data_IF_543338691403
#
_entry.id   IF_543338691403
#
_cell.length_a   1.000
_cell.length_b   1.000
_cell.length_c   1.000
_cell.angle_alpha   90.00
_cell.angle_beta   90.00
_cell.angle_gamma   90.00
#
_symmetry.space_group_name_H-M   'P 1'
#
loop_
_entity.id
_entity.type
_entity.pdbx_description
1 polymer ?
#
# COMPACT_ATOMS: atom_id res chain seq x y z
N UNK A 1 -46.77 -44.41 -2.19
CA UNK A 1 -44.85 -44.17 -2.28
C UNK A 1 -44.99 -43.27 -2.86
N UNK A 2 -44.31 -42.12 -2.62
CA UNK A 2 -44.32 -40.98 -3.55
C UNK A 2 -42.46 -40.88 -3.06
N UNK A 3 -41.62 -41.47 -3.74
CA UNK A 3 -40.47 -40.58 -3.41
C UNK A 3 -39.87 -39.33 -3.99
N UNK A 4 -39.25 -38.46 -2.92
CA UNK A 4 -39.15 -37.08 -2.74
C UNK A 4 -37.74 -37.77 -2.77
N UNK A 5 -36.78 -37.20 -4.82
CA UNK A 5 -35.52 -36.93 -4.99
C UNK A 5 -35.24 -35.55 -4.07
N UNK A 6 -34.52 -35.68 -3.27
CA UNK A 6 -33.36 -34.51 -2.62
C UNK A 6 -32.31 -34.26 -3.51
N UNK A 7 -32.50 -32.61 -3.74
CA UNK A 7 -31.57 -32.43 -5.15
C UNK A 7 -30.23 -32.22 -4.66
N UNK A 8 -29.07 -33.25 -5.26
CA UNK A 8 -28.13 -33.02 -4.73
C UNK A 8 -27.53 -31.58 -5.64
N UNK A 9 -27.48 -31.02 -4.58
CA UNK A 9 -26.55 -29.29 -5.12
C UNK A 9 -25.06 -29.95 -4.78
N UNK A 10 -24.94 -30.74 -6.34
CA UNK A 10 -23.28 -30.29 -5.73
C UNK A 10 -22.56 -29.30 -5.71
N UNK A 11 -22.08 -29.06 -4.51
CA UNK A 11 -21.52 -27.94 -4.03
C UNK A 11 -20.02 -27.76 -5.44
N UNK A 12 -20.19 -27.12 -6.45
CA UNK A 12 -18.86 -26.52 -6.64
C UNK A 12 -17.74 -26.12 -6.36
N UNK A 13 -16.78 -26.91 -5.84
CA UNK A 13 -15.68 -26.06 -5.28
C UNK A 13 -14.90 -24.80 -6.06
N UNK A 14 -14.92 -23.97 -5.68
CA UNK A 14 -14.24 -22.37 -6.23
C UNK A 14 -13.35 -22.93 -6.92
N UNK A 15 -12.72 -23.03 -8.09
CA UNK A 15 -11.61 -22.90 -8.53
C UNK A 15 -10.61 -22.30 -8.14
N UNK A 16 -9.78 -22.97 -7.67
CA UNK A 16 -8.53 -22.27 -6.86
C UNK A 16 -7.87 -21.66 -8.28
N UNK A 17 -7.91 -19.73 -7.79
CA UNK A 17 -7.22 -19.04 -8.74
C UNK A 17 -5.70 -19.16 -8.66
N UNK A 18 -4.93 -19.09 -9.36
CA UNK A 18 -3.26 -18.91 -8.85
C UNK A 18 -2.71 -17.39 -8.56
N UNK A 19 -3.45 -16.49 -9.43
CA UNK A 19 -3.22 -15.09 -9.26
C UNK A 19 -4.19 -14.39 -8.84
N UNK A 20 -4.72 -13.51 -7.89
CA UNK A 20 -5.46 -12.27 -7.81
C UNK A 20 -4.40 -10.85 -8.19
N UNK A 21 -5.23 -10.15 -8.82
CA UNK A 21 -4.37 -8.48 -9.37
C UNK A 21 -5.65 -7.49 -9.02
N UNK A 22 -5.08 -6.74 -7.72
CA UNK A 22 -6.21 -6.30 -7.36
C UNK A 22 -6.07 -4.70 -7.55
N UNK A 23 -6.54 -4.11 -7.86
CA UNK A 23 -5.78 -2.00 -8.51
C UNK A 23 -7.23 -1.29 -7.78
N UNK A 24 -6.59 -0.57 -6.61
CA UNK A 24 -7.51 0.14 -5.71
C UNK A 24 -7.17 1.64 -7.09
N UNK A 25 -8.51 2.55 -7.18
CA UNK A 25 -8.86 3.45 -7.92
C UNK A 25 -9.50 4.55 -7.20
N UNK A 26 -9.09 6.07 -7.92
CA UNK A 26 -10.15 6.74 -7.07
C UNK A 26 -10.20 8.11 -8.14
N UNK A 27 -11.24 8.56 -8.97
CA UNK A 27 -10.58 9.61 -10.03
C UNK A 27 -10.11 9.70 -11.40
N UNK A 28 -9.67 8.41 -11.48
CA UNK A 28 -8.39 8.23 -12.35
C UNK A 28 -8.87 6.99 -13.91
N UNK A 29 -9.62 7.32 -14.13
CA UNK A 29 -9.71 6.36 -15.10
C UNK A 29 -9.35 6.73 -16.30
N UNK A 30 -8.20 7.09 -16.51
CA UNK A 30 -7.45 7.31 -17.65
C UNK A 30 -6.13 6.52 -17.38
N UNK A 31 -5.47 6.54 -16.47
CA UNK A 31 -4.83 5.98 -15.54
C UNK A 31 -5.15 4.07 -15.52
N UNK A 32 -5.95 4.18 -15.01
CA UNK A 32 -6.56 2.96 -15.03
C UNK A 32 -6.71 1.87 -16.12
N UNK A 33 -6.87 2.81 -16.82
CA UNK A 33 -7.23 2.41 -18.48
C UNK A 33 -5.93 1.89 -19.16
N UNK A 34 -4.60 2.57 -18.97
CA UNK A 34 -3.70 1.60 -19.07
C UNK A 34 -3.00 0.98 -18.70
N UNK A 35 -3.11 1.24 -17.14
CA UNK A 35 -2.92 -0.33 -16.09
C UNK A 35 -3.28 -1.32 -16.90
N UNK A 36 -4.73 -1.28 -16.94
CA UNK A 36 -5.12 -2.76 -17.35
C UNK A 36 -5.11 -2.37 -18.78
N UNK A 37 -4.49 -2.29 -19.65
CA UNK A 37 -4.36 -2.13 -20.80
C UNK A 37 -3.09 -2.86 -21.12
N UNK A 38 -2.41 -2.84 -19.87
CA UNK A 38 -0.76 -3.53 -19.70
C UNK A 38 -0.74 -4.59 -19.24
N UNK A 39 -1.78 -5.16 -18.21
CA UNK A 39 -2.19 -5.95 -17.93
C UNK A 39 -2.94 -7.34 -18.84
N UNK A 40 -4.04 -6.66 -19.85
CA UNK A 40 -4.00 -7.23 -21.30
C UNK A 40 -3.32 -8.09 -21.68
N UNK A 41 -1.83 -7.32 -22.05
CA UNK A 41 -0.60 -7.98 -22.44
C UNK A 41 0.07 -9.08 -21.90
N UNK A 42 -0.36 -9.83 -21.00
CA UNK A 42 0.61 -10.59 -20.07
C UNK A 42 0.61 -11.39 -20.94
N UNK A 43 2.09 -12.37 -20.87
CA UNK A 43 2.31 -13.53 -21.22
C UNK A 43 1.64 -14.53 -20.48
N UNK A 44 0.28 -14.57 -20.22
CA UNK A 44 -0.19 -15.94 -19.23
C UNK A 44 -1.70 -16.17 -19.78
N UNK A 45 -2.19 -17.22 -18.83
CA UNK A 45 -3.81 -17.48 -19.67
C UNK A 45 -4.21 -17.18 -18.10
N UNK A 46 -5.40 -16.07 -19.23
CA UNK A 46 -6.56 -15.59 -18.23
C UNK A 46 -7.23 -16.60 -17.52
N UNK A 47 -7.31 -17.90 -17.86
CA UNK A 47 -8.29 -18.44 -17.11
C UNK A 47 -7.89 -18.92 -15.43
N UNK A 48 -6.84 -18.35 -15.16
CA UNK A 48 -5.80 -18.66 -14.04
C UNK A 48 -5.91 -17.44 -12.60
N UNK A 49 -6.55 -16.10 -13.60
CA UNK A 49 -6.23 -15.23 -13.07
C UNK A 49 -7.46 -14.68 -13.28
N UNK A 50 -7.75 -13.56 -11.50
CA UNK A 50 -8.99 -13.09 -11.43
C UNK A 50 -8.48 -11.65 -11.15
N UNK A 51 -9.17 -10.53 -11.76
CA UNK A 51 -8.65 -9.04 -12.04
C UNK A 51 -10.14 -8.46 -11.19
N UNK A 52 -9.48 -7.58 -9.92
CA UNK A 52 -10.49 -6.95 -9.69
C UNK A 52 -9.85 -5.60 -9.48
N UNK A 53 -10.95 -4.76 -9.90
CA UNK A 53 -10.65 -3.14 -9.82
C UNK A 53 -11.90 -2.46 -8.68
N UNK A 54 -11.23 -1.74 -7.88
CA UNK A 54 -11.79 -1.36 -6.41
C UNK A 54 -11.78 0.15 -6.61
N UNK A 55 -13.34 0.69 -6.78
CA UNK A 55 -13.31 1.72 -6.66
C UNK A 55 -13.40 2.73 -5.47
N UNK A 56 -12.92 2.96 -4.77
CA UNK A 56 -13.09 4.08 -3.58
C UNK A 56 -13.90 5.60 -3.84
N UNK A 57 -15.05 5.35 -4.89
CA UNK A 57 -15.85 6.38 -4.98
C UNK A 57 -15.89 7.63 -5.80
N UNK A 58 -15.37 7.26 -7.13
CA UNK A 58 -14.94 7.96 -8.28
C UNK A 58 -16.70 8.39 -8.67
N UNK A 59 -16.46 9.65 -8.89
CA UNK A 59 -17.19 10.67 -9.84
C UNK A 59 -16.95 10.80 -11.14
N UNK A 60 -15.69 10.69 -12.04
CA UNK A 60 -15.51 10.42 -13.26
C UNK A 60 -15.59 9.33 -13.94
N UNK A 61 -15.38 9.27 -15.06
CA UNK A 61 -15.59 7.73 -15.71
C UNK A 61 -14.60 6.67 -15.63
N UNK A 62 -14.30 6.45 -14.12
CA UNK A 62 -13.49 5.00 -13.70
C UNK A 62 -14.88 4.15 -13.48
N UNK A 63 -15.90 4.19 -13.49
CA UNK A 63 -16.76 3.12 -13.54
C UNK A 63 -16.85 2.29 -15.16
N UNK A 64 -17.22 3.63 -16.24
CA UNK A 64 -17.54 3.19 -17.85
C UNK A 64 -16.12 2.42 -17.79
N UNK A 65 -15.24 3.10 -17.51
CA UNK A 65 -13.77 2.44 -18.41
C UNK A 65 -13.50 1.11 -17.66
N UNK A 66 -14.22 0.87 -16.01
CA UNK A 66 -13.92 -0.45 -16.05
C UNK A 66 -14.68 -1.56 -16.67
N UNK A 67 -16.13 -1.18 -16.88
CA UNK A 67 -17.10 -1.67 -17.77
C UNK A 67 -16.90 -2.35 -19.16
N UNK A 68 -15.96 -1.54 -19.58
CA UNK A 68 -14.92 -1.66 -20.94
C UNK A 68 -14.51 -3.01 -21.09
N UNK A 69 -13.41 -3.33 -20.03
CA UNK A 69 -12.82 -4.55 -19.65
C UNK A 69 -13.81 -5.88 -19.23
N UNK A 70 -14.41 -5.43 -18.41
CA UNK A 70 -15.10 -6.40 -17.91
C UNK A 70 -15.77 -7.78 -19.09
N UNK A 71 -15.20 -7.20 -20.35
CA UNK A 71 -15.74 -8.26 -21.01
C UNK A 71 -14.09 -9.04 -22.07
N UNK A 72 -13.49 -8.67 -21.55
CA UNK A 72 -12.28 -9.19 -21.66
C UNK A 72 -11.51 -10.19 -21.52
N UNK A 73 -11.87 -10.04 -20.14
CA UNK A 73 -10.98 -11.04 -19.22
C UNK A 73 -12.34 -11.92 -18.52
N UNK A 74 -11.99 -12.97 -18.27
CA UNK A 74 -12.96 -14.29 -17.76
C UNK A 74 -13.61 -13.91 -16.41
N UNK A 75 -12.46 -13.46 -15.97
CA UNK A 75 -12.56 -13.30 -13.60
C UNK A 75 -12.50 -11.88 -13.93
N UNK A 76 -13.07 -11.28 -14.38
CA UNK A 76 -13.10 -9.57 -13.95
C UNK A 76 -13.93 -9.22 -13.11
N UNK A 77 -13.86 -7.86 -12.08
CA UNK A 77 -14.51 -7.43 -11.02
C UNK A 77 -14.42 -5.95 -10.35
N UNK A 78 -15.46 -5.44 -10.64
CA UNK A 78 -15.56 -4.14 -10.45
C UNK A 78 -16.26 -3.69 -9.11
N UNK A 79 -15.67 -3.37 -7.79
CA UNK A 79 -15.98 -3.13 -6.48
C UNK A 79 -16.11 -1.89 -6.30
N UNK A 80 -17.87 -0.88 -5.76
CA UNK A 80 -17.76 0.09 -5.97
C UNK A 80 -17.35 0.09 -3.87
N UNK A 81 -17.16 1.01 -3.52
CA UNK A 81 -17.55 1.48 -2.08
C UNK A 81 -16.62 2.84 -1.84
N UNK A 82 -17.59 3.48 -1.66
CA UNK A 82 -17.36 4.92 -1.30
C UNK A 82 -17.31 5.81 -0.13
N UNK A 83 -16.62 4.47 0.93
CA UNK A 83 -16.15 4.97 2.39
C UNK A 83 -14.39 5.21 1.69
N UNK A 84 -14.00 6.27 2.91
CA UNK A 84 -12.75 7.04 2.51
C UNK A 84 -11.56 5.92 2.44
N UNK A 85 -10.49 6.12 2.07
CA UNK A 85 -9.07 5.61 2.01
C UNK A 85 -8.78 4.12 0.90
N UNK A 86 -7.36 3.89 0.71
CA UNK A 86 -7.05 3.23 -0.51
C UNK A 86 -7.52 1.57 0.44
N UNK A 87 -7.08 1.31 2.01
CA UNK A 87 -7.46 0.35 2.57
C UNK A 87 -8.84 -0.51 2.34
N UNK A 88 -10.24 0.31 1.88
CA UNK A 88 -11.30 -0.20 1.52
C UNK A 88 -11.22 -0.86 0.25
N UNK A 89 -10.95 -0.19 -0.60
CA UNK A 89 -10.97 -0.90 -1.88
C UNK A 89 -9.91 -2.50 -1.59
N UNK A 90 -8.76 -2.55 -1.22
CA UNK A 90 -7.54 -3.60 -1.38
C UNK A 90 -8.89 -4.78 -0.37
N UNK A 91 -9.32 -4.40 0.85
CA UNK A 91 -9.60 -5.17 1.58
C UNK A 91 -11.09 -5.83 1.05
N UNK A 92 -12.00 -4.76 0.56
CA UNK A 92 -13.04 -5.64 -0.50
C UNK A 92 -12.59 -6.31 -1.34
N UNK A 93 -11.41 -6.07 -1.88
CA UNK A 93 -11.19 -7.21 -3.08
C UNK A 93 -10.30 -8.13 -2.44
N UNK A 94 -9.49 -8.06 -1.26
CA UNK A 94 -9.45 -9.45 -0.62
C UNK A 94 -10.08 -10.18 -0.46
N UNK A 95 -11.41 -10.08 0.09
CA UNK A 95 -12.76 -11.07 1.01
C UNK A 95 -12.84 -11.80 -0.46
N UNK A 96 -12.93 -11.02 -1.74
CA UNK A 96 -13.84 -11.48 -2.66
C UNK A 96 -13.32 -11.99 -3.50
N UNK A 97 -11.18 -12.36 -3.34
CA UNK A 97 -10.45 -12.95 -4.35
C UNK A 97 -10.17 -14.39 -3.69
N UNK A 98 -9.42 -15.34 -4.57
CA UNK A 98 -9.84 -16.65 -4.65
C UNK A 98 -8.22 -17.21 -5.05
N UNK A 99 -7.77 -16.19 -5.22
CA UNK A 99 -5.82 -16.59 -5.87
C UNK A 99 -5.05 -16.76 -4.62
N UNK A 100 -4.50 -18.17 -4.43
CA UNK A 100 -3.26 -18.37 -3.89
C UNK A 100 -2.39 -17.02 -3.64
N UNK A 101 -1.66 -16.41 -4.76
CA UNK A 101 -1.50 -15.29 -4.57
C UNK A 101 -1.97 -13.89 -4.87
N UNK A 102 -1.48 -12.84 -4.15
CA UNK A 102 -2.70 -11.86 -4.25
C UNK A 102 -1.46 -10.74 -4.73
N UNK A 103 -1.85 -9.96 -5.79
CA UNK A 103 -0.88 -9.16 -6.43
C UNK A 103 -1.77 -7.28 -5.74
N UNK A 104 -1.28 -6.36 -5.18
CA UNK A 104 -1.27 -5.27 -5.39
C UNK A 104 -0.72 -4.21 -5.90
N UNK A 105 -1.43 -3.64 -7.16
CA UNK A 105 -0.77 -2.88 -8.01
C UNK A 105 -1.56 -1.78 -7.74
N UNK A 106 -0.89 -0.15 -8.02
CA UNK A 106 -1.39 1.18 -8.22
C UNK A 106 -2.22 0.76 -9.47
N UNK A 107 -3.26 2.19 -9.44
CA UNK A 107 -3.53 2.54 -10.85
C UNK A 107 -2.66 3.33 -12.07
N UNK A 108 -1.76 3.35 -11.42
CA UNK A 108 -0.64 4.64 -12.57
C UNK A 108 0.42 3.57 -12.67
N UNK A 109 0.03 2.04 -12.50
CA UNK A 109 1.51 1.14 -12.48
C UNK A 109 1.12 -0.09 -13.66
N UNK A 110 1.68 0.27 -14.66
CA UNK A 110 1.77 -0.85 -15.53
C UNK A 110 2.62 -2.13 -15.83
N UNK A 111 2.51 -3.29 -15.64
CA UNK A 111 3.62 -4.45 -15.48
C UNK A 111 3.91 -4.82 -16.49
N UNK A 112 4.69 -5.46 -16.80
CA UNK A 112 5.75 -5.60 -18.06
C UNK A 112 5.21 -7.13 -18.20
N UNK A 113 5.00 -7.64 -20.03
CA UNK A 113 4.52 -8.67 -20.80
C UNK A 113 4.98 -10.51 -19.47
N UNK A 114 5.85 -10.46 -19.00
CA UNK A 114 6.41 -11.70 -18.14
C UNK A 114 6.15 -11.39 -16.87
N UNK A 115 5.59 -10.25 -16.08
CA UNK A 115 5.66 -9.58 -15.01
C UNK A 115 4.30 -11.01 -13.85
N UNK A 116 3.46 -11.17 -14.74
CA UNK A 116 2.54 -12.48 -13.95
C UNK A 116 3.50 -13.75 -14.05
N UNK A 117 4.06 -14.04 -14.86
CA UNK A 117 4.72 -15.45 -14.63
C UNK A 117 5.99 -15.02 -13.32
N UNK A 118 6.70 -14.21 -13.72
CA UNK A 118 7.85 -13.68 -12.39
C UNK A 118 6.67 -13.21 -10.82
N UNK A 119 5.53 -13.42 -10.88
CA UNK A 119 4.61 -13.23 -9.47
C UNK A 119 4.93 -15.05 -9.19
N UNK A 120 4.25 -15.39 -10.20
CA UNK A 120 4.33 -17.19 -9.13
C UNK A 120 5.36 -17.49 -9.04
N UNK A 121 6.51 -17.26 -9.93
CA UNK A 121 8.18 -17.73 -9.57
C UNK A 121 8.38 -17.57 -8.31
N UNK A 122 7.98 -16.52 -8.03
CA UNK A 122 8.88 -15.50 -6.65
C UNK A 122 7.90 -16.49 -5.55
N UNK A 123 6.52 -17.09 -5.69
CA UNK A 123 6.30 -18.07 -4.29
C UNK A 123 6.26 -19.56 -4.79
N UNK A 124 7.58 -19.81 -5.43
CA UNK A 124 7.67 -21.68 -5.50
C UNK A 124 8.34 -22.13 -4.35
N UNK A 125 9.04 -21.51 -3.44
CA UNK A 125 9.34 -21.61 -2.16
C UNK A 125 8.66 -21.32 -1.26
N UNK A 126 8.44 -21.88 0.09
CA UNK A 126 7.74 -21.66 0.76
C UNK A 126 7.17 -20.95 2.27
N UNK A 127 8.88 -20.60 1.84
CA UNK A 127 9.33 -19.45 2.99
C UNK A 127 9.43 -18.21 2.57
N UNK A 128 8.75 -17.89 1.74
CA UNK A 128 8.14 -16.62 0.71
C UNK A 128 7.13 -16.67 1.23
N UNK A 129 6.87 -15.03 2.05
CA UNK A 129 5.41 -14.73 1.95
C UNK A 129 5.18 -13.87 1.60
N UNK A 130 6.27 -12.99 1.10
CA UNK A 130 5.61 -11.95 0.51
C UNK A 130 6.62 -10.95 -0.59
N UNK A 131 6.84 -10.38 -1.67
CA UNK A 131 7.91 -10.21 -2.71
C UNK A 131 7.15 -8.98 -3.52
N UNK A 132 8.26 -8.49 -4.14
CA UNK A 132 7.97 -7.71 -5.20
C UNK A 132 9.23 -7.77 -6.31
N UNK A 133 8.64 -6.89 -7.29
CA UNK A 133 9.96 -7.02 -8.53
C UNK A 133 10.78 -5.06 -8.74
N UNK A 134 11.15 -4.53 -9.95
CA UNK A 134 11.76 -3.66 -10.27
C UNK A 134 11.04 -3.02 -10.24
N UNK A 135 10.27 -1.49 -9.83
CA UNK A 135 9.84 -0.65 -10.03
C UNK A 135 10.58 1.05 -11.17
N UNK A 136 10.19 0.90 -11.86
CA UNK A 136 11.00 1.98 -12.98
C UNK A 136 9.84 2.90 -12.60
N UNK A 137 10.55 4.14 -12.59
CA UNK A 137 9.64 5.63 -12.81
C UNK A 137 9.55 5.99 -13.85
N UNK A 138 8.20 6.49 -14.66
CA UNK A 138 7.85 6.54 -15.68
C UNK A 138 7.34 8.59 -15.80
N UNK A 139 8.54 9.48 -16.04
CA UNK A 139 8.22 10.80 -15.50
C UNK A 139 7.54 11.49 -17.15
N UNK A 140 6.11 11.67 -16.68
CA UNK A 140 5.40 13.01 -18.04
C UNK A 140 6.38 14.22 -18.13
N UNK A 141 7.40 14.98 -17.16
CA UNK A 141 8.35 15.85 -17.15
C UNK A 141 9.20 15.21 -16.30
N UNK A 142 10.61 15.56 -16.56
CA UNK A 142 11.58 15.68 -15.86
C UNK A 142 11.43 16.11 -14.51
N UNK A 143 11.51 15.40 -13.23
CA UNK A 143 11.61 16.32 -11.97
C UNK A 143 12.99 17.33 -11.91
N UNK A 144 12.58 17.98 -10.63
CA UNK A 144 13.22 18.91 -10.46
C UNK A 144 14.77 18.29 -9.78
N UNK A 145 16.04 18.87 -9.97
CA UNK A 145 17.37 18.64 -9.92
C UNK A 145 17.94 18.13 -8.48
N UNK A 146 17.26 18.70 -7.49
CA UNK A 146 17.42 18.50 -6.23
C UNK A 146 16.87 16.94 -5.82
N UNK A 147 15.69 16.92 -6.73
CA UNK A 147 14.58 15.87 -6.21
C UNK A 147 15.67 13.63 -6.41
N UNK A 148 16.92 14.06 -7.05
CA UNK A 148 18.13 13.40 -7.30
C UNK A 148 18.44 13.10 -5.99
N UNK A 149 18.72 13.86 -4.64
CA UNK A 149 18.75 13.26 -3.65
C UNK A 149 18.03 12.93 -2.68
N UNK A 150 16.88 12.43 -3.16
CA UNK A 150 15.83 11.16 -2.97
C UNK A 150 16.33 9.81 -3.70
N UNK A 151 16.76 9.78 -4.53
CA UNK A 151 17.82 8.41 -4.87
C UNK A 151 18.55 8.11 -3.82
N UNK A 152 18.20 7.10 -3.45
CA UNK A 152 18.99 6.23 -2.23
C UNK A 152 19.90 4.95 -2.80
N UNK A 153 20.91 4.69 -1.99
CA UNK A 153 21.58 3.28 -2.65
C UNK A 153 22.03 2.93 -1.59
N UNK A 154 22.14 1.43 -1.59
CA UNK A 154 22.29 0.94 -0.44
C UNK A 154 23.09 -0.89 -1.51
N UNK A 155 23.50 -1.53 -0.13
CA UNK A 155 24.65 -2.70 -0.79
C UNK A 155 23.58 -3.91 -1.75
N UNK A 156 21.70 -3.20 -1.85
CA UNK A 156 21.17 -4.27 -2.97
C UNK A 156 21.15 -3.76 -3.73
N UNK A 157 21.05 -2.24 -4.00
CA UNK A 157 20.92 -1.39 -5.37
C UNK A 157 20.22 0.27 -5.05
N UNK A 158 20.05 0.88 -6.20
CA UNK A 158 19.28 1.86 -5.91
C UNK A 158 17.53 1.77 -5.73
N UNK A 159 17.16 2.61 -5.09
CA UNK A 159 15.86 3.10 -4.76
C UNK A 159 15.71 4.76 -4.12
N UNK A 160 14.08 4.72 -4.86
CA UNK A 160 13.90 6.51 -4.08
C UNK A 160 12.05 6.15 -3.53
N UNK A 161 11.66 6.24 -2.61
CA UNK A 161 10.65 6.47 -1.90
C UNK A 161 9.55 7.02 -2.46
N UNK A 162 9.95 8.69 -2.39
CA UNK A 162 9.48 9.45 -3.54
C UNK A 162 8.69 9.27 -4.87
N UNK A 163 9.50 8.64 -5.27
CA UNK A 163 8.68 8.09 -6.58
C UNK A 163 8.70 6.60 -7.03
N UNK A 164 8.44 5.85 -5.74
CA UNK A 164 8.25 4.07 -5.78
C UNK A 164 8.85 3.54 -6.70
N UNK A 165 10.50 3.96 -6.65
CA UNK A 165 11.28 3.32 -7.66
C UNK A 165 12.03 2.48 -6.90
N UNK A 166 12.35 0.96 -7.29
CA UNK A 166 13.30 0.05 -6.85
C UNK A 166 14.01 -0.43 -7.77
N UNK A 167 15.71 -0.12 -7.77
CA UNK A 167 16.04 -1.31 -9.00
C UNK A 167 17.52 -1.94 -7.89
N UNK A 168 17.15 -3.50 -7.93
CA UNK A 168 18.19 -4.09 -7.07
C UNK A 168 19.23 -5.07 -7.97
N UNK A 169 19.13 -4.46 -9.40
CA UNK A 169 19.39 -5.22 -10.70
C UNK A 169 18.54 -6.40 -10.98
N UNK A 170 20.01 -7.26 -11.54
CA UNK A 170 19.14 -8.50 -12.52
C UNK A 170 19.15 -10.05 -11.72
N UNK A 171 19.40 -9.80 -10.32
CA UNK A 171 19.20 -11.35 -9.72
C UNK A 171 17.95 -11.30 -8.64
N UNK A 172 17.38 -12.40 -9.05
CA UNK A 172 16.48 -12.90 -7.50
C UNK A 172 16.98 -12.71 -6.45
N UNK A 173 16.48 -12.29 -5.83
CA UNK A 173 17.10 -12.25 -4.04
C UNK A 173 16.14 -11.84 -2.88
N UNK A 174 16.65 -12.38 -1.68
CA UNK A 174 16.36 -11.95 -0.46
C UNK A 174 16.62 -10.83 -0.51
N UNK A 175 15.64 -10.32 0.57
CA UNK A 175 15.43 -8.46 0.31
C UNK A 175 14.18 -8.25 1.73
N UNK A 176 15.05 -7.05 2.53
CA UNK A 176 14.19 -6.72 3.83
C UNK A 176 12.95 -6.48 3.48
N UNK A 177 11.82 -6.87 4.19
CA UNK A 177 10.22 -6.73 4.11
C UNK A 177 10.12 -5.10 3.68
N UNK A 178 10.68 -4.12 4.29
CA UNK A 178 10.19 -2.26 4.13
C UNK A 178 10.87 -2.34 2.44
N UNK A 179 11.34 -3.13 1.66
CA UNK A 179 11.02 -2.61 0.51
C UNK A 179 9.97 -3.08 -0.48
N UNK A 180 9.13 -3.79 -0.07
CA UNK A 180 7.50 -4.33 -0.59
C UNK A 180 6.81 -3.42 -0.50
N UNK A 181 6.73 -2.19 -1.71
CA UNK A 181 5.09 -1.32 -1.45
C UNK A 181 4.49 -1.38 -1.97
N UNK A 182 3.01 -0.73 -2.21
CA UNK A 182 2.12 -1.27 -3.02
C UNK A 182 1.84 -0.65 -4.09
N UNK A 183 2.62 -0.17 -4.73
CA UNK A 183 3.00 -0.11 -6.81
C UNK A 183 3.38 -1.57 -6.90
N UNK A 184 3.81 -2.31 -6.15
CA UNK A 184 4.07 -3.90 -6.67
C UNK A 184 4.38 -4.86 -5.74
N UNK A 185 3.05 -4.77 -4.45
CA UNK A 185 3.01 -5.85 -3.56
C UNK A 185 2.34 -6.82 -3.64
N UNK A 186 3.36 -7.98 -3.77
CA UNK A 186 3.21 -9.52 -3.95
C UNK A 186 2.83 -10.28 -2.58
N UNK A 187 2.60 -10.96 -2.07
CA UNK A 187 2.07 -11.81 -1.43
C UNK A 187 0.96 -13.09 -1.36
N UNK A 188 1.14 -14.39 -0.58
CA UNK A 188 0.55 -15.36 -0.30
C UNK A 188 -0.75 -14.41 0.23
N UNK A 189 -2.37 -15.30 -0.28
CA UNK A 189 -3.47 -14.87 0.57
C UNK A 189 -3.60 -15.12 2.01
N UNK A 190 -3.13 -16.66 2.35
CA UNK A 190 -2.88 -17.08 3.65
C UNK A 190 -2.49 -15.81 4.30
N UNK A 191 -0.91 -15.84 4.12
CA UNK A 191 0.03 -14.52 4.48
C UNK A 191 -0.60 -13.34 5.10
N UNK A 192 -1.41 -12.50 4.07
CA UNK A 192 -1.91 -11.58 4.17
C UNK A 192 -3.52 -11.35 5.21
N UNK A 193 -4.02 -12.70 5.68
CA UNK A 193 -5.62 -12.94 6.12
C UNK A 193 -4.77 -13.08 7.74
N UNK A 194 -3.42 -13.90 7.90
CA UNK A 194 -2.98 -14.11 9.30
C UNK A 194 -1.79 -12.93 9.82
N UNK A 195 -1.78 -11.88 8.77
CA UNK A 195 -1.14 -10.57 9.41
C UNK A 195 -1.97 -9.45 9.68
N UNK A 196 -3.82 -9.87 8.95
CA UNK A 196 -4.39 -9.26 9.67
C UNK A 196 -4.71 -7.94 8.86
N UNK A 197 -5.00 -8.15 7.48
CA UNK A 197 -4.66 -7.11 6.47
C UNK A 197 -3.90 -5.73 6.57
N UNK A 198 -4.22 -4.98 5.32
CA UNK A 198 -3.26 -3.55 5.70
C UNK A 198 -3.75 -2.62 6.28
N UNK A 199 -3.02 -1.88 7.04
CA UNK A 199 -3.43 -0.92 7.60
C UNK A 199 -3.82 0.67 7.23
N UNK A 200 -4.07 1.14 7.71
CA UNK A 200 -4.72 2.97 7.02
C UNK A 200 -3.73 3.29 5.95
N UNK A 201 -4.15 3.64 4.54
CA UNK A 201 -3.30 4.41 3.90
C UNK A 201 -4.39 4.87 3.06
N UNK A 202 -3.29 6.20 1.75
CA UNK A 202 -4.42 6.54 0.42
C UNK A 202 -5.13 7.73 1.22
N UNK A 203 -5.20 7.99 2.48
CA UNK A 203 -6.62 9.02 3.32
C UNK A 203 -6.98 10.43 2.19
N UNK A 204 -7.74 10.27 2.07
CA UNK A 204 -8.05 11.92 1.39
C UNK A 204 -7.46 12.92 2.67
N UNK A 205 -7.12 14.39 1.94
CA UNK A 205 -6.88 15.49 2.64
C UNK A 205 -7.28 15.44 3.92
N UNK A 206 -8.85 15.62 4.33
CA UNK A 206 -9.15 15.86 5.24
C UNK A 206 -9.43 15.00 6.14
N UNK A 207 -9.08 13.67 6.14
CA UNK A 207 -8.85 12.61 6.68
C UNK A 207 -6.93 12.71 7.39
N UNK A 208 -6.31 12.75 6.36
CA UNK A 208 -5.07 12.46 6.33
C UNK A 208 -4.52 11.98 8.08
N UNK A 209 -4.75 12.55 8.96
CA UNK A 209 -4.21 12.05 10.63
C UNK A 209 -4.59 10.95 10.83
N UNK A 210 -5.58 10.37 9.80
CA UNK A 210 -6.35 8.65 9.83
C UNK A 210 -5.54 7.82 9.69
N UNK A 211 -3.88 8.60 8.63
CA UNK A 211 -3.16 7.65 7.77
C UNK A 211 -1.91 6.77 8.65
N UNK A 212 -2.22 5.33 8.64
CA UNK A 212 -1.05 4.49 9.39
C UNK A 212 -0.05 4.03 8.07
N UNK A 213 1.20 3.12 8.55
CA UNK A 213 1.63 2.81 7.82
C UNK A 213 1.18 1.49 6.81
N UNK A 214 0.28 1.54 5.78
CA UNK A 214 -0.13 0.71 5.13
C UNK A 214 0.59 -0.49 4.64
N UNK A 215 0.74 -0.93 3.97
CA UNK A 215 1.62 -1.90 3.33
C UNK A 215 2.89 -1.99 3.88
N UNK A 216 3.20 -1.44 4.89
CA UNK A 216 4.87 -1.29 5.57
C UNK A 216 4.38 -2.18 6.61
N UNK A 217 3.07 -1.98 7.33
CA UNK A 217 3.20 -2.65 8.35
C UNK A 217 2.53 -4.06 8.08
N UNK A 218 2.05 -4.35 6.96
CA UNK A 218 1.78 -5.87 6.48
C UNK A 218 3.28 -6.94 6.74
N UNK A 219 4.27 -5.73 5.68
CA UNK A 219 5.83 -6.42 5.51
C UNK A 219 6.41 -6.87 7.07
N UNK A 220 6.72 -5.77 7.96
CA UNK A 220 6.91 -5.69 9.59
C UNK A 220 5.95 -7.40 10.20
N UNK A 221 5.00 -7.42 9.74
CA UNK A 221 4.14 -8.36 10.61
C UNK A 221 4.51 -9.85 10.07
N UNK A 222 4.47 -9.75 8.67
CA UNK A 222 5.50 -10.76 8.06
C UNK A 222 6.66 -11.28 8.30
N UNK A 223 7.51 -10.22 8.63
CA UNK A 223 8.75 -10.27 9.04
C UNK A 223 9.17 -11.61 10.72
N UNK A 224 7.84 -10.90 11.22
CA UNK A 224 8.11 -11.36 12.68
C UNK A 224 7.28 -13.13 13.05
N UNK A 225 6.59 -13.90 11.69
CA UNK A 225 6.66 -15.04 11.40
C UNK A 225 7.73 -16.03 10.80
N UNK A 226 9.09 -15.19 10.80
CA UNK A 226 9.85 -15.92 9.99
C UNK A 226 9.79 -16.12 8.55
N UNK A 227 8.62 -15.64 8.09
CA UNK A 227 8.59 -15.47 6.19
C UNK A 227 9.61 -15.00 5.74
N UNK A 228 9.89 -14.59 4.56
CA UNK A 228 11.38 -14.23 3.61
C UNK A 228 10.40 -13.21 2.90
N UNK A 229 11.25 -12.16 2.50
CA UNK A 229 10.56 -11.35 0.88
C UNK A 229 11.40 -11.82 0.15
N UNK A 230 11.02 -11.48 -1.00
CA UNK A 230 12.46 -11.65 -2.28
C UNK A 230 11.80 -10.24 -3.55
N UNK A 231 12.91 -9.86 -3.93
CA UNK A 231 13.18 -9.32 -5.10
C UNK A 231 13.12 -10.32 -6.54
N UNK A 232 12.08 -10.16 -7.37
CA UNK A 232 12.11 -11.08 -8.60
C UNK A 232 12.55 -9.44 -9.47
N UNK A 233 13.47 -9.54 -10.58
CA UNK A 233 13.85 -8.68 -11.24
C UNK A 233 12.68 -8.67 -12.25
N UNK A 234 12.00 -10.13 -13.01
CA UNK A 234 11.48 -9.54 -13.80
C UNK A 234 9.83 -9.40 -13.79
N UNK A 235 9.68 -9.37 -12.15
CA UNK A 235 7.93 -8.94 -11.59
C UNK A 235 8.04 -7.37 -11.73
N UNK A 236 8.95 -7.08 -13.17
CA UNK A 236 9.20 -5.32 -13.41
C UNK A 236 7.83 -4.45 -13.89
N UNK A 237 7.73 -3.56 -13.05
CA UNK A 237 6.41 -2.58 -13.51
C UNK A 237 6.86 -1.14 -13.87
N UNK A 238 6.43 -0.51 -15.10
CA UNK A 238 6.66 1.29 -14.94
C UNK A 238 5.47 1.41 -13.91
N UNK A 239 5.81 2.69 -13.56
CA UNK A 239 5.55 3.34 -12.28
C UNK A 239 5.16 4.81 -13.30
N UNK A 240 4.17 5.25 -13.66
CA UNK A 240 3.66 6.24 -14.47
C UNK A 240 3.54 7.46 -13.20
N UNK A 241 5.03 8.95 -13.38
CA UNK A 241 4.77 9.97 -12.46
C UNK A 241 4.12 11.30 -13.39
N UNK A 242 3.18 11.69 -13.20
CA UNK A 242 2.64 13.10 -13.55
C UNK A 242 3.64 13.94 -13.04
N UNK A 243 3.41 14.67 -13.84
CA UNK A 243 4.17 16.23 -14.09
C UNK A 243 3.69 16.58 -12.81
N UNK A 244 2.27 16.70 -12.32
CA UNK A 244 1.96 17.89 -11.55
C UNK A 244 2.44 17.05 -9.97
N UNK A 245 2.82 15.41 -9.70
CA UNK A 245 3.01 14.66 -8.61
C UNK A 245 3.94 15.01 -8.24
N UNK A 246 5.16 15.61 -9.35
CA UNK A 246 6.51 15.01 -9.26
C UNK A 246 7.13 16.85 -9.64
N UNK A 247 6.47 17.81 -9.81
CA UNK A 247 6.96 19.62 -10.07
C UNK A 247 6.87 20.30 -9.03
N UNK A 248 5.97 20.11 -7.55
CA UNK A 248 6.00 21.08 -6.68
C UNK A 248 6.77 20.56 -5.58
N UNK A 249 7.08 21.78 -4.78
CA UNK A 249 7.53 21.23 -3.14
C UNK A 249 6.55 21.04 -2.37
N UNK A 250 5.16 21.81 -3.03
CA UNK A 250 4.31 21.06 -2.18
C UNK A 250 3.91 19.09 -1.84
N UNK A 251 4.20 19.14 -3.27
CA UNK A 251 3.82 17.62 -3.08
C UNK A 251 4.82 16.75 -1.98
N UNK A 252 6.01 16.99 -2.08
CA UNK A 252 6.98 16.52 -1.35
C UNK A 252 6.90 17.35 0.54
N UNK A 253 6.29 18.01 0.71
CA UNK A 253 5.24 18.50 1.73
C UNK A 253 4.76 17.70 2.37
N UNK A 254 3.65 17.42 1.03
CA UNK A 254 2.73 16.22 2.16
C UNK A 254 3.20 14.77 1.99
N UNK A 255 4.06 14.44 1.20
CA UNK A 255 4.69 13.06 1.54
C UNK A 255 5.54 13.53 3.03
N UNK A 256 6.19 14.13 3.13
CA UNK A 256 7.13 13.92 4.58
C UNK A 256 6.34 14.51 5.54
N UNK A 257 4.75 15.19 5.19
CA UNK A 257 3.67 15.37 6.52
C UNK A 257 3.29 14.39 6.76
N UNK A 258 3.10 13.32 5.99
CA UNK A 258 2.48 11.80 6.17
C UNK A 258 3.65 10.98 6.76
N UNK A 259 4.66 10.65 6.14
CA UNK A 259 5.73 10.23 7.45
C UNK A 259 5.62 10.57 8.57
N UNK A 260 5.64 11.89 9.29
CA UNK A 260 5.61 12.46 10.29
C UNK A 260 4.38 11.15 11.23
N UNK A 261 3.01 11.87 10.13
CA UNK A 261 1.85 10.96 10.89
C UNK A 261 2.18 9.35 11.12
N UNK A 262 2.90 8.47 9.69
CA UNK A 262 3.22 7.04 10.05
C UNK A 262 4.17 6.85 10.94
N UNK A 263 5.04 8.01 11.12
CA UNK A 263 6.08 7.52 12.69
C UNK A 263 5.50 8.22 13.72
N UNK A 264 4.44 8.51 13.65
CA UNK A 264 3.70 8.68 15.41
C UNK A 264 2.61 7.54 15.59
N UNK A 265 1.84 7.04 14.27
CA UNK A 265 1.04 6.33 14.54
C UNK A 265 2.20 4.67 14.73
N UNK A 266 2.72 4.33 14.06
CA UNK A 266 4.16 3.26 13.98
C UNK A 266 4.44 2.80 15.73
N UNK A 267 4.97 4.58 16.47
CA UNK A 267 5.40 4.16 17.87
C UNK A 267 3.89 4.24 18.95
N UNK A 268 2.73 4.70 18.34
CA UNK A 268 1.66 4.54 19.54
C UNK A 268 1.56 2.85 19.17
N UNK A 269 1.09 2.17 18.45
CA UNK A 269 0.90 0.90 18.10
C UNK A 269 2.37 -0.02 19.05
N UNK A 270 3.62 0.24 18.79
CA UNK A 270 4.46 -0.54 19.33
C UNK A 270 4.35 -0.09 20.89
N UNK A 271 4.18 1.21 21.52
CA UNK A 271 4.11 1.24 23.08
C UNK A 271 3.11 1.00 23.51
N UNK A 272 2.04 0.57 22.86
CA UNK A 272 0.70 -0.40 23.33
C UNK A 272 1.16 -1.39 23.42
N UNK A 273 1.59 -2.17 22.15
CA UNK A 273 2.28 -3.43 22.59
C UNK A 273 2.39 -3.79 23.18
N UNK A 274 3.72 -3.00 23.52
CA UNK A 274 4.58 -3.40 24.77
C UNK A 274 4.69 -3.02 26.17
N UNK A 275 3.35 -2.50 26.30
CA UNK A 275 2.89 -1.49 27.70
C UNK A 275 1.25 -2.27 27.53
N UNK A 276 1.12 -3.74 27.61
CA UNK A 276 -0.65 -3.90 27.56
C UNK A 276 -1.62 -3.07 28.56
N UNK A 277 -1.01 -2.70 29.71
CA UNK A 277 -1.71 -1.64 30.48
C UNK A 277 -1.28 -0.11 30.44
N UNK A 278 -1.13 -0.03 30.17
CA UNK A 278 -1.15 1.11 29.62
C UNK A 278 -1.94 1.70 28.61
N UNK A 279 -2.82 2.81 29.13
CA UNK A 279 -4.19 3.77 27.92
C UNK A 279 -3.97 5.22 28.22
N UNK A 280 -4.56 5.67 26.95
CA UNK A 280 -4.90 6.93 26.77
C UNK A 280 -3.89 7.98 26.86
N UNK A 281 -3.80 8.95 27.55
CA UNK A 281 -2.54 10.21 27.48
C UNK A 281 -1.31 8.89 28.24
N UNK A 282 -1.40 8.35 28.87
CA UNK A 282 -0.29 7.74 29.39
C UNK A 282 0.79 7.30 28.36
N UNK A 283 0.00 6.69 27.11
CA UNK A 283 1.09 6.53 26.15
C UNK A 283 2.24 7.46 25.31
N UNK A 284 1.29 8.68 25.50
CA UNK A 284 1.43 9.89 24.55
C UNK A 284 2.70 10.07 26.25
N UNK A 285 2.58 10.44 27.15
CA UNK A 285 3.96 10.75 28.12
C UNK A 285 4.67 9.75 27.62
N UNK A 286 5.31 8.02 27.88
CA UNK A 286 5.87 7.50 27.19
C UNK A 286 6.24 8.01 25.86
N UNK A 287 5.65 8.27 24.72
CA UNK A 287 6.21 8.34 23.51
C UNK A 287 7.19 9.73 23.66
N UNK A 288 6.73 10.61 24.56
CA UNK A 288 7.47 11.65 24.63
C UNK A 288 8.79 11.21 25.22
N UNK A 289 8.62 10.72 25.89
CA UNK A 289 10.15 10.18 26.54
C UNK A 289 10.87 8.74 25.66
N UNK A 290 10.11 8.68 24.77
CA UNK A 290 10.57 7.29 23.71
C UNK A 290 11.43 8.07 22.36
N UNK A 291 10.89 9.41 22.34
CA UNK A 291 11.45 9.92 21.09
C UNK A 291 11.86 11.18 21.27
N UNK A 292 13.18 11.18 20.93
CA UNK A 292 13.78 13.19 21.27
C UNK A 292 13.38 13.98 19.94
N UNK A 293 13.26 14.97 20.17
CA UNK A 293 12.86 16.00 19.24
C UNK A 293 13.81 16.05 18.13
N UNK A 294 15.35 15.56 18.57
CA UNK A 294 15.94 15.17 17.01
C UNK A 294 15.58 14.54 16.38
N UNK A 295 15.10 13.51 16.20
CA UNK A 295 14.97 11.87 15.85
C UNK A 295 13.49 12.74 15.09
N UNK A 296 12.52 13.26 16.03
CA UNK A 296 11.34 13.79 15.78
C UNK A 296 11.36 15.01 14.21
N UNK A 297 12.82 15.78 14.15
CA UNK A 297 12.88 16.86 13.42
C UNK A 297 13.84 15.89 12.22
N UNK A 298 14.32 14.65 11.97
CA UNK A 298 14.78 14.22 11.32
C UNK A 298 14.13 13.36 10.67
N UNK A 299 12.73 13.45 10.75
CA UNK A 299 11.60 11.85 9.84
C UNK A 299 11.94 12.38 8.58
N UNK A 300 11.83 13.58 7.92
CA UNK A 300 11.73 13.50 6.38
C UNK A 300 13.30 13.73 5.74
N UNK A 301 14.48 14.19 6.64
CA UNK A 301 16.15 14.24 6.10
C UNK A 301 16.53 12.17 6.05
N UNK A 302 15.32 11.35 6.50
CA UNK A 302 15.96 9.78 6.73
C UNK A 302 15.93 9.42 4.72
N UNK A 303 15.35 10.57 4.36
CA UNK A 303 14.49 10.10 2.61
C UNK A 303 15.87 10.88 1.64
N UNK A 304 16.89 11.23 2.32
CA UNK A 304 17.42 12.26 1.63
C UNK A 304 18.85 11.72 1.43
N UNK A 305 19.86 11.53 0.59
CA UNK A 305 21.51 11.08 0.46
C UNK A 305 22.24 11.93 1.63
N UNK A 306 22.88 11.25 2.25
CA UNK A 306 23.46 11.92 3.45
C UNK A 306 24.87 13.26 2.88
N UNK A 307 24.69 12.94 1.62
CA UNK A 307 25.92 14.04 1.12
C UNK A 307 24.79 15.26 0.51
N UNK A 308 23.49 15.31 0.63
CA UNK A 308 22.48 16.29 -0.03
C UNK A 308 22.56 17.51 0.66
N UNK A 309 23.05 18.35 -0.35
CA UNK A 309 23.42 19.95 -0.24
C UNK A 309 21.97 20.73 -0.95
N UNK A 310 20.62 20.47 0.36
CA UNK A 310 19.50 21.41 0.03
C UNK A 310 19.51 23.03 0.22
N UNK A 311 19.26 23.82 -0.80
CA UNK A 311 18.95 25.20 -0.67
C UNK A 311 18.25 25.23 1.41
N UNK A 312 18.43 26.51 1.94
CA UNK A 312 18.46 26.55 3.24
C UNK A 312 16.81 25.94 3.26
N UNK A 313 15.92 26.80 1.99
CA UNK A 313 14.70 26.53 1.94
C UNK A 313 13.69 24.99 2.30
N UNK A 314 14.43 24.33 1.74
CA UNK A 314 14.26 22.86 1.35
C UNK A 314 14.60 22.30 2.40
N UNK A 315 15.65 22.36 3.16
CA UNK A 315 16.50 22.07 4.28
C UNK A 315 15.62 22.51 5.72
N UNK A 316 14.74 23.33 5.26
CA UNK A 316 14.15 24.16 6.42
C UNK A 316 12.63 22.69 6.57
N UNK A 317 11.95 22.89 4.99
CA UNK A 317 11.14 22.01 4.68
C UNK A 317 10.79 20.89 5.31
N UNK A 318 12.30 20.30 4.85
CA UNK A 318 12.49 18.64 5.07
C UNK A 318 12.65 18.54 6.77
N UNK A 319 12.89 19.36 7.80
CA UNK A 319 12.88 19.75 9.15
C UNK A 319 11.39 19.64 9.58
N UNK A 320 10.69 20.61 9.18
CA UNK A 320 9.58 21.57 9.52
C UNK A 320 7.94 19.92 9.47
N UNK A 321 7.95 20.01 8.03
CA UNK A 321 6.81 19.27 7.95
C UNK A 321 6.41 17.56 8.06
N UNK A 322 7.88 16.51 8.72
CA UNK A 322 7.64 15.45 9.18
C UNK A 322 7.31 16.02 10.99
N UNK A 323 7.81 16.88 11.19
CA UNK A 323 7.96 17.35 12.77
C UNK A 323 6.41 17.85 12.99
N UNK A 324 5.86 18.45 12.18
CA UNK A 324 4.36 18.76 12.11
C UNK A 324 3.06 17.76 11.60
N UNK A 325 3.50 16.71 10.77
CA UNK A 325 2.58 15.68 10.86
C UNK A 325 2.81 14.87 11.82
N UNK A 326 3.91 14.38 12.12
CA UNK A 326 4.08 13.85 13.78
C UNK A 326 3.41 14.25 15.16
N UNK A 327 3.35 15.66 15.24
CA UNK A 327 3.11 15.93 16.48
C UNK A 327 1.12 16.45 15.99
N UNK A 328 0.89 16.57 15.04
CA UNK A 328 -0.60 16.41 14.31
C UNK A 328 -1.26 15.53 15.00
N UNK A 329 -0.75 14.18 15.05
CA UNK A 329 -1.48 12.71 14.89
C UNK A 329 -1.25 12.72 16.43
N UNK A 330 -0.17 13.12 17.34
CA UNK A 330 -0.17 12.76 18.65
C UNK A 330 -1.36 14.03 19.35
N UNK A 331 -1.71 15.00 19.01
CA UNK A 331 -2.87 15.95 19.14
C UNK A 331 -4.36 15.09 19.34
N UNK A 332 -4.44 14.44 17.56
CA UNK A 332 -5.53 13.66 17.84
C UNK A 332 -5.79 12.69 18.88
N UNK A 333 -4.23 11.85 19.04
CA UNK A 333 -4.22 10.30 19.51
C UNK A 333 -5.05 11.06 20.97
N UNK A 334 -4.43 12.73 21.65
CA UNK A 334 -4.56 12.89 22.91
C UNK A 334 -5.83 12.79 22.86
N UNK A 335 -6.72 13.88 22.17
CA UNK A 335 -7.90 14.82 22.20
C UNK A 335 -9.31 13.43 22.28
N UNK A 336 -8.77 12.49 21.23
CA UNK A 336 -9.86 11.81 20.81
C UNK A 336 -9.73 10.51 20.75
N UNK A 337 -11.06 10.37 21.63
CA UNK A 337 -10.97 8.48 22.24
C UNK A 337 -11.15 7.31 20.89
N UNK A 338 -11.67 8.01 20.11
CA UNK A 338 -12.63 7.08 18.99
C UNK A 338 -11.23 7.06 17.89
N UNK A 339 -10.51 7.87 17.62
CA UNK A 339 -9.14 8.12 16.97
C UNK A 339 -8.03 7.04 17.30
N UNK A 340 -8.07 6.97 18.84
CA UNK A 340 -6.95 6.36 19.70
C UNK A 340 -7.60 5.38 19.53
N UNK A 341 -8.99 4.41 19.20
CA UNK A 341 -9.44 3.12 19.55
C UNK A 341 -8.98 2.56 17.98
N UNK A 342 -9.13 3.70 17.07
CA UNK A 342 -8.98 3.52 15.54
C UNK A 342 -7.29 3.25 15.08
N UNK A 343 -6.41 3.97 15.92
CA UNK A 343 -4.82 4.01 16.07
C UNK A 343 -4.73 2.42 16.40
N UNK A 344 -5.32 1.94 17.68
CA UNK A 344 -5.00 0.71 18.23
C UNK A 344 -5.75 -0.69 18.08
N UNK A 345 -6.57 -0.22 16.38
CA UNK A 345 -7.03 -1.56 16.45
C UNK A 345 -6.22 -2.88 16.22
N UNK A 346 -6.46 -3.92 16.68
CA UNK A 346 -5.83 -5.30 16.16
C UNK A 346 -5.48 -5.15 14.87
N UNK A 347 -6.71 -5.51 14.16
CA UNK A 347 -6.57 -5.32 12.82
C UNK A 347 -7.88 -4.62 12.02
N UNK A 348 -7.60 -4.16 10.16
CA UNK A 348 -8.64 -3.28 10.32
C UNK A 348 -9.39 -4.50 8.78
N UNK A 349 -9.40 -5.75 9.55
CA UNK A 349 -10.30 -6.55 8.36
C UNK A 349 -11.78 -6.76 8.45
N UNK A 350 -12.25 -5.85 9.27
CA UNK A 350 -13.69 -6.05 9.95
C UNK A 350 -13.81 -4.38 9.44
N UNK A 351 -13.69 -4.27 8.18
CA UNK A 351 -13.93 -2.80 7.78
C UNK A 351 -15.17 -2.20 8.65
N UNK A 352 -16.18 -2.85 8.79
CA UNK A 352 -17.96 -2.46 9.24
C UNK A 352 -17.33 -1.68 10.90
N UNK A 353 -16.65 -2.69 11.16
CA UNK A 353 -16.09 -2.32 12.82
C UNK A 353 -15.36 -1.23 12.82
N UNK A 354 -14.53 -1.43 11.90
CA UNK A 354 -13.47 0.14 12.44
C UNK A 354 -13.94 1.56 11.75
N UNK A 355 -14.63 1.38 10.89
CA UNK A 355 -15.09 2.89 10.15
C UNK A 355 -16.32 2.98 11.12
N UNK A 356 -16.03 3.62 12.30
CA UNK A 356 -16.90 3.79 13.36
C UNK A 356 -16.74 5.35 13.58
N UNK A 357 -15.54 6.27 13.71
CA UNK A 357 -14.97 7.38 13.62
C UNK A 357 -16.58 8.20 12.63
N UNK A 358 -17.35 9.50 13.87
CA UNK A 358 -17.81 10.21 12.39
C UNK A 358 -17.55 10.94 11.32
N UNK A 359 -16.01 10.99 11.83
CA UNK A 359 -15.40 11.90 10.55
C UNK A 359 -15.15 11.15 9.44
N UNK A 360 -14.89 9.68 9.25
CA UNK A 360 -14.74 8.87 8.54
C UNK A 360 -16.12 8.70 7.40
N UNK A 361 -17.08 8.48 8.35
CA UNK A 361 -18.52 8.60 7.67
C UNK A 361 -19.20 9.90 6.96
N UNK A 362 -18.37 10.95 7.96
CA UNK A 362 -19.19 12.58 7.24
C UNK A 362 -18.61 12.90 5.49
N UNK A 363 -17.75 12.16 4.86
CA UNK A 363 -17.42 12.00 3.30
C UNK A 363 -17.61 11.30 2.44
#
# INVERSE_FOLDING_TARGET
MSGVRSPNSSMVNPKVMDLSIIISTRNRAQSLAKAIDAIAKLNISFDQIEIFVADNGSSDSTPIVSQMYANIFPHFKYIFDPRPGQLIGWHRALFESNGEILAFIDDDVRPTPDWAKCVLESFESPEIGIATGQIIPEFEERPPSWQKDMVLENNLGIWSALWGMLDFGTKIKEIPVDFVWGSNFLIRRKVMLEAGGFHPGGMPKELFHFTGDGDVGVGRIVAETGLKALYHPGAAVAHDLPANRNSSANEVKRWIFGEGLVTSYVLMRRLATANSTLTGTNLIDLAEDTISSTEISNIGRGYLNAESKLSDELDLLFRTCGSEGFRLHQKYFKKDALFRDWVLQPNYLDLDACYTHPDLLAI
#
